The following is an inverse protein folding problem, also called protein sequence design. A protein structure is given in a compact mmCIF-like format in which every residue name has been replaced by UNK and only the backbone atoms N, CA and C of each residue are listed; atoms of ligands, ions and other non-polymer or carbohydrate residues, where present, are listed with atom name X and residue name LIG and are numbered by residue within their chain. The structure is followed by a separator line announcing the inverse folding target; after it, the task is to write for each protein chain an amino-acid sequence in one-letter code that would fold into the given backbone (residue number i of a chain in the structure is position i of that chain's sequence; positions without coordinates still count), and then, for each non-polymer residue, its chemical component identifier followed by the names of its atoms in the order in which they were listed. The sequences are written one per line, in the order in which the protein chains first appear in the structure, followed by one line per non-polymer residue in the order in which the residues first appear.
data_IF_748423144337
#
_entry.id   IF_748423144337
#
_cell.length_a   1.000
_cell.length_b   1.000
_cell.length_c   1.000
_cell.angle_alpha   90.00
_cell.angle_beta   90.00
_cell.angle_gamma   90.00
#
_symmetry.space_group_name_H-M   'P 1'
#
loop_
_entity.id
_entity.type
_entity.pdbx_description
1 polymer ?
#
# COMPACT_ATOMS: atom_id res chain seq x y z
N UNK A 1 2.76 -7.70 -14.77
CA UNK A 1 3.23 -8.81 -13.63
C UNK A 1 5.29 -8.76 -13.09
N UNK A 2 4.97 -9.57 -11.88
CA UNK A 2 6.36 -9.29 -11.34
C UNK A 2 7.29 -9.96 -12.45
N UNK A 3 6.75 -11.43 -12.94
CA UNK A 3 8.02 -11.80 -14.03
C UNK A 3 8.14 -11.19 -14.75
N UNK A 4 7.76 -10.60 -15.70
CA UNK A 4 7.67 -9.13 -16.40
C UNK A 4 8.68 -8.43 -16.27
N UNK A 5 8.77 -8.07 -14.92
CA UNK A 5 9.70 -6.58 -14.31
C UNK A 5 11.12 -7.55 -14.04
N UNK A 6 10.99 -8.48 -13.84
CA UNK A 6 12.22 -9.52 -13.22
C UNK A 6 12.78 -9.20 -14.66
N UNK A 7 12.21 -9.71 -15.79
CA UNK A 7 12.60 -10.23 -17.17
C UNK A 7 13.37 -8.40 -17.66
N UNK A 8 12.74 -7.85 -17.69
CA UNK A 8 12.74 -6.17 -18.08
C UNK A 8 14.14 -6.32 -17.35
N UNK A 9 14.36 -6.35 -16.29
CA UNK A 9 15.77 -5.96 -15.26
C UNK A 9 16.73 -6.39 -15.52
N UNK A 10 16.42 -8.04 -15.96
CA UNK A 10 17.91 -9.34 -15.82
C UNK A 10 18.29 -8.91 -17.85
N UNK A 11 17.34 -8.89 -18.34
CA UNK A 11 17.56 -8.83 -19.94
C UNK A 11 17.48 -8.03 -20.85
N UNK A 12 16.67 -6.43 -20.27
CA UNK A 12 16.37 -5.19 -20.81
C UNK A 12 16.68 -4.17 -20.28
N UNK A 13 17.86 -4.36 -19.48
CA UNK A 13 18.14 -3.41 -18.72
C UNK A 13 18.61 -1.93 -19.26
N UNK A 14 19.12 -1.75 -20.56
CA UNK A 14 19.36 -0.76 -21.72
C UNK A 14 18.15 0.06 -22.10
N UNK A 15 16.87 -0.89 -21.76
CA UNK A 15 15.64 0.29 -22.36
C UNK A 15 15.86 0.82 -21.17
N UNK A 16 15.70 0.81 -19.52
CA UNK A 16 15.80 1.59 -18.55
C UNK A 16 16.64 2.78 -18.56
N UNK A 17 16.20 3.61 -19.05
CA UNK A 17 16.99 5.00 -18.82
C UNK A 17 16.85 5.21 -16.94
N UNK A 18 18.05 5.76 -16.91
CA UNK A 18 18.45 6.46 -15.48
C UNK A 18 17.81 8.22 -15.80
N UNK A 19 17.71 8.51 -14.39
CA UNK A 19 16.96 7.93 -13.36
C UNK A 19 15.83 6.75 -13.27
N UNK A 20 15.64 6.26 -12.58
CA UNK A 20 14.02 5.23 -12.84
C UNK A 20 13.61 6.04 -11.60
N UNK A 21 11.93 6.73 -11.95
CA UNK A 21 10.91 6.56 -10.71
C UNK A 21 10.28 5.52 -10.89
N UNK A 22 10.08 4.92 -9.51
CA UNK A 22 8.59 4.53 -9.07
C UNK A 22 7.84 5.21 -8.82
N UNK A 23 6.34 5.17 -9.52
CA UNK A 23 5.20 6.10 -9.34
C UNK A 23 3.88 4.98 -9.12
N UNK A 24 3.08 5.86 -7.90
CA UNK A 24 2.07 5.09 -8.00
C UNK A 24 0.87 6.23 -8.98
N UNK A 25 -0.20 6.55 -8.73
CA UNK A 25 -1.10 7.14 -9.25
C UNK A 25 -0.85 8.42 -9.11
N UNK A 26 0.43 9.12 -9.06
CA UNK A 26 1.10 10.42 -9.22
C UNK A 26 0.40 11.38 -8.38
N UNK A 27 -0.34 11.15 -7.45
CA UNK A 27 -1.37 11.62 -6.74
C UNK A 27 -0.68 12.68 -5.20
N UNK A 28 0.54 12.15 -5.60
CA UNK A 28 1.39 13.51 -4.83
C UNK A 28 3.14 13.77 -5.39
N UNK A 29 2.66 14.10 -6.52
CA UNK A 29 4.18 14.47 -7.45
C UNK A 29 3.61 15.65 -7.96
N UNK A 30 4.46 16.61 -8.35
CA UNK A 30 4.34 17.43 -8.84
C UNK A 30 5.56 17.70 -9.78
N UNK A 31 5.48 17.40 -11.04
CA UNK A 31 6.62 17.27 -12.23
C UNK A 31 7.00 19.14 -12.52
N UNK A 32 8.16 20.00 -12.32
CA UNK A 32 8.30 21.51 -12.81
C UNK A 32 8.86 21.31 -14.18
N UNK A 33 9.55 20.06 -14.42
CA UNK A 33 9.70 19.96 -15.84
C UNK A 33 9.76 18.21 -16.59
N UNK A 34 10.28 17.86 -17.86
CA UNK A 34 10.24 16.67 -18.14
C UNK A 34 11.14 15.58 -17.54
N UNK A 35 10.55 15.31 -17.33
CA UNK A 35 11.67 13.73 -16.63
C UNK A 35 12.17 12.67 -17.76
N UNK A 36 13.77 13.20 -17.63
CA UNK A 36 14.28 12.35 -18.70
C UNK A 36 15.17 11.10 -18.24
N UNK A 37 14.32 10.29 -18.07
CA UNK A 37 14.25 8.88 -17.23
C UNK A 37 13.51 7.90 -17.54
N UNK A 38 12.93 6.99 -16.97
CA UNK A 38 12.09 5.67 -16.72
C UNK A 38 11.32 5.75 -15.67
N UNK A 39 9.80 5.92 -15.90
CA UNK A 39 8.87 6.11 -14.53
C UNK A 39 8.47 4.55 -14.77
N UNK A 40 8.13 3.61 -13.97
CA UNK A 40 8.02 2.74 -13.72
C UNK A 40 6.47 2.65 -12.81
N UNK A 41 5.48 2.38 -13.28
CA UNK A 41 3.88 2.40 -12.43
C UNK A 41 3.47 0.60 -12.62
N UNK A 42 3.45 0.09 -11.12
CA UNK A 42 2.80 -1.16 -11.46
C UNK A 42 1.24 -1.15 -11.90
N UNK A 43 1.01 -2.12 -12.60
CA UNK A 43 -0.37 -2.65 -12.99
C UNK A 43 -0.61 -4.02 -12.18
N UNK A 44 0.00 -4.57 -11.30
CA UNK A 44 -0.15 -5.56 -10.43
C UNK A 44 -1.62 -5.37 -9.66
N UNK A 45 -2.72 -5.79 -10.08
CA UNK A 45 -3.69 -6.06 -9.42
C UNK A 45 -4.56 -7.65 -8.86
N UNK A 46 -3.65 -7.98 -8.63
CA UNK A 46 -4.05 -9.51 -8.12
C UNK A 46 -4.29 -9.27 -6.75
N UNK A 47 -5.42 -10.13 -6.20
CA UNK A 47 -5.63 -10.27 -4.66
C UNK A 47 -5.60 -11.89 -4.15
N UNK A 48 -4.75 -12.38 -2.77
CA UNK A 48 -4.68 -13.30 -2.72
C UNK A 48 -4.99 -14.16 -1.06
N UNK A 49 -5.87 -14.82 -0.88
CA UNK A 49 -6.14 -14.96 0.55
C UNK A 49 -4.49 -15.91 0.71
N UNK A 50 -3.66 -15.80 1.99
CA UNK A 50 -2.65 -16.47 2.53
C UNK A 50 -2.54 -17.31 3.97
N UNK A 51 -3.69 -17.06 4.50
CA UNK A 51 -4.21 -17.22 5.49
C UNK A 51 -5.65 -17.09 5.85
N UNK A 52 -6.57 -17.72 6.70
CA UNK A 52 -7.56 -16.96 7.02
C UNK A 52 -8.15 -18.03 8.19
N UNK A 53 -8.49 -17.46 9.85
CA UNK A 53 -9.17 -18.07 10.61
C UNK A 53 -10.25 -17.58 10.95
N UNK A 54 -10.93 -18.11 12.28
CA UNK A 54 -12.25 -17.49 12.42
C UNK A 54 -12.28 -15.54 12.90
N UNK A 55 -10.75 -15.43 13.61
CA UNK A 55 -11.05 -13.71 14.14
C UNK A 55 -10.52 -12.88 12.88
N UNK A 56 -9.01 -13.54 11.92
CA UNK A 56 -8.02 -12.50 10.73
C UNK A 56 -8.19 -13.28 9.43
N UNK A 57 -8.24 -12.52 8.78
CA UNK A 57 -7.30 -12.68 7.41
C UNK A 57 -6.01 -12.15 6.44
N UNK A 58 -5.15 -13.32 5.98
CA UNK A 58 -3.98 -12.36 5.42
C UNK A 58 -4.38 -12.71 4.09
N UNK A 59 -4.26 -11.39 4.29
CA UNK A 59 -4.35 -10.92 2.49
C UNK A 59 -2.91 -10.46 1.63
N UNK A 60 -2.81 -10.85 0.44
CA UNK A 60 -1.96 -10.48 -0.51
C UNK A 60 -2.52 -9.65 -1.55
N UNK A 61 -2.02 -8.55 -1.57
CA UNK A 61 -2.56 -7.67 -2.81
C UNK A 61 -1.82 -6.68 -3.31
N UNK A 62 -1.80 -6.59 -4.84
CA UNK A 62 -1.17 -6.29 -6.07
C UNK A 62 -1.01 -4.44 -5.81
N UNK A 63 0.54 -4.05 -5.66
CA UNK A 63 0.70 -3.03 -5.63
C UNK A 63 0.16 -1.86 -6.51
N UNK A 64 -0.41 -2.65 -7.97
CA UNK A 64 -0.98 -1.76 -8.62
C UNK A 64 -2.31 -1.05 -8.46
N UNK A 65 -3.46 -1.71 -7.33
CA UNK A 65 -4.60 -1.59 -7.21
C UNK A 65 -4.80 -0.67 -6.34
N UNK A 66 -6.13 0.27 -7.16
CA UNK A 66 -6.03 1.50 -6.23
C UNK A 66 -6.62 1.27 -4.71
N UNK A 67 -5.84 2.12 -3.87
CA UNK A 67 -5.82 1.64 -2.59
C UNK A 67 -7.86 2.13 -2.24
N UNK A 68 -8.50 3.34 -2.26
CA UNK A 68 -9.50 3.15 -2.04
C UNK A 68 -10.84 1.93 -2.52
N UNK A 69 -10.75 1.19 -3.68
CA UNK A 69 -11.15 0.42 -4.25
C UNK A 69 -10.69 -0.81 -3.60
N UNK A 70 -9.40 -1.20 -3.36
CA UNK A 70 -9.38 -2.12 -2.49
C UNK A 70 -10.23 -2.34 -0.94
N UNK A 71 -9.81 -1.13 -0.63
CA UNK A 71 -10.88 -0.85 0.99
C UNK A 71 -12.11 -1.33 0.81
N UNK A 72 -12.97 -0.91 -0.25
CA UNK A 72 -13.96 -1.02 -0.33
C UNK A 72 -14.83 -2.84 -0.98
N UNK A 73 -13.26 -3.52 -1.83
CA UNK A 73 -13.17 -4.51 -1.69
C UNK A 73 -13.50 -5.34 -0.72
N UNK A 74 -12.37 -5.25 0.34
CA UNK A 74 -12.23 -5.29 1.74
C UNK A 74 -13.22 -5.91 2.67
N UNK A 75 -14.08 -4.65 2.53
CA UNK A 75 -15.08 -4.45 3.30
C UNK A 75 -16.44 -5.48 2.30
N UNK A 76 -16.38 -5.55 1.65
CA UNK A 76 -17.34 -6.80 0.63
C UNK A 76 -16.97 -7.93 1.12
N UNK A 77 -15.95 -8.24 1.31
CA UNK A 77 -15.48 -9.54 1.72
C UNK A 77 -15.66 -9.94 3.51
N UNK A 78 -16.23 -8.95 3.82
CA UNK A 78 -15.99 -9.45 5.55
C UNK A 78 -14.47 -8.87 6.32
N UNK A 79 -13.54 -8.35 5.62
CA UNK A 79 -12.42 -7.87 6.21
C UNK A 79 -12.05 -6.46 6.23
N UNK A 80 -11.90 -6.46 7.53
CA UNK A 80 -12.07 -4.97 8.16
C UNK A 80 -10.74 -4.22 8.88
N UNK A 81 -10.90 -3.23 8.78
CA UNK A 81 -9.33 -2.50 10.09
C UNK A 81 -8.77 -1.16 8.66
N UNK A 82 -9.27 -1.54 7.50
CA UNK A 82 -8.66 -0.49 6.48
C UNK A 82 -9.74 1.12 6.32
N UNK A 83 -11.09 1.22 7.03
CA UNK A 83 -12.16 2.15 6.71
C UNK A 83 -11.21 3.25 6.81
N UNK A 84 -10.46 3.90 7.88
CA UNK A 84 -10.18 5.03 8.07
C UNK A 84 -9.24 5.71 7.26
N UNK A 85 -8.74 4.81 6.06
CA UNK A 85 -8.21 5.24 5.11
C UNK A 85 -8.33 5.43 3.99
N UNK A 86 -9.94 5.29 3.64
CA UNK A 86 -10.85 5.42 2.49
C UNK A 86 -10.83 6.92 1.85
N UNK A 87 -10.69 7.44 0.53
CA UNK A 87 -10.50 8.72 0.02
C UNK A 87 -9.40 8.83 -0.19
N UNK A 88 -8.49 8.39 0.18
CA UNK A 88 -6.97 8.55 0.41
C UNK A 88 -6.30 8.53 -0.88
N UNK A 89 -6.37 9.28 -2.01
CA UNK A 89 -5.65 8.99 -3.61
C UNK A 89 -4.34 8.36 -3.31
N UNK A 90 -4.51 7.05 -3.95
CA UNK A 90 -2.99 6.72 -4.42
C UNK A 90 -3.24 4.91 -4.64
N UNK A 91 -2.00 4.16 -5.01
CA UNK A 91 -2.01 3.22 -5.16
C UNK A 91 -2.09 2.07 -4.24
N UNK A 92 -1.89 0.48 -3.97
CA UNK A 92 -1.63 -0.17 -2.59
C UNK A 92 -0.03 0.25 -2.69
N UNK A 93 0.90 -0.30 -3.33
CA UNK A 93 1.90 -0.22 -3.05
C UNK A 93 2.65 1.30 -2.74
N UNK A 94 2.16 2.53 -3.46
CA UNK A 94 2.63 3.02 -2.70
C UNK A 94 2.19 3.75 -1.36
N UNK A 95 1.03 3.65 -0.77
CA UNK A 95 0.65 3.30 0.60
C UNK A 95 1.29 3.14 1.31
N UNK A 96 2.22 2.01 0.83
CA UNK A 96 2.83 1.36 2.12
C UNK A 96 4.07 2.08 1.97
N UNK A 97 4.75 2.61 0.81
CA UNK A 97 5.94 3.80 1.01
C UNK A 97 5.81 4.53 1.57
N UNK A 98 4.88 5.35 1.62
CA UNK A 98 4.55 6.79 1.77
C UNK A 98 4.01 6.37 3.79
N UNK A 99 3.53 5.47 4.27
CA UNK A 99 2.80 5.19 5.32
C UNK A 99 2.00 5.86 5.68
N UNK A 100 0.66 5.93 4.61
CA UNK A 100 -0.65 6.60 4.71
C UNK A 100 -1.45 6.45 5.36
N UNK A 101 -1.55 7.44 6.45
CA UNK A 101 -2.55 7.55 7.62
C UNK A 101 -3.73 8.80 7.75
N UNK A 102 -5.00 8.43 8.46
CA UNK A 102 -6.05 9.53 8.35
C UNK A 102 -6.76 8.65 9.84
N UNK A 103 -7.53 9.18 10.57
CA UNK A 103 -8.28 9.41 11.70
C UNK A 103 -7.87 8.37 12.62
N UNK A 104 -6.41 8.25 13.13
CA UNK A 104 -5.81 7.39 13.81
C UNK A 104 -5.58 6.23 13.22
N UNK A 105 -5.70 5.96 12.12
CA UNK A 105 -4.88 4.88 11.79
C UNK A 105 -3.56 4.78 10.99
N UNK A 106 -2.84 4.56 11.18
CA UNK A 106 -1.88 4.43 9.83
C UNK A 106 -1.92 3.16 8.95
N UNK A 107 -1.29 3.14 7.60
CA UNK A 107 -1.39 1.54 7.07
C UNK A 107 -0.63 0.71 7.62
N UNK A 108 0.60 0.85 7.80
CA UNK A 108 1.63 -0.04 8.76
C UNK A 108 1.07 -0.69 9.74
N UNK A 109 0.44 -0.10 10.20
CA UNK A 109 -0.57 -0.84 11.46
C UNK A 109 -1.01 -2.26 11.17
N UNK A 110 -1.49 -2.50 9.89
CA UNK A 110 -2.01 -3.46 8.90
C UNK A 110 -1.40 -4.47 8.15
N UNK A 111 -0.05 -3.70 7.64
CA UNK A 111 1.10 -4.19 7.13
C UNK A 111 1.83 -5.43 7.92
N UNK A 112 1.64 -6.51 7.04
CA UNK A 112 2.72 -7.51 8.14
C UNK A 112 4.25 -7.71 6.89
N UNK A 113 3.91 -7.45 5.37
CA UNK A 113 4.95 -7.45 4.93
C UNK A 113 5.13 -6.70 3.47
N UNK A 114 5.93 -6.50 2.84
CA UNK A 114 6.24 -5.65 1.90
C UNK A 114 7.14 -6.14 0.75
N UNK A 115 6.06 -7.19 -0.61
CA UNK A 115 7.41 -7.71 -1.32
C UNK A 115 7.96 -7.13 -2.58
N UNK A 116 8.63 -6.96 -2.59
CA UNK A 116 9.59 -6.08 -3.70
C UNK A 116 10.33 -6.85 -4.65
N UNK A 117 10.81 -5.93 -5.49
CA UNK A 117 11.89 -6.63 -6.63
C UNK A 117 13.17 -5.38 -6.71
N UNK A 118 14.01 -6.07 -6.17
CA UNK A 118 15.50 -5.08 -6.64
C UNK A 118 15.75 -4.45 -7.90
N UNK A 119 15.87 -3.12 -8.51
CA UNK A 119 15.57 -2.55 -9.74
C UNK A 119 17.61 -2.85 -10.26
N UNK A 120 18.39 -3.51 -9.28
CA UNK A 120 19.36 -3.66 -9.79
C UNK A 120 19.75 -5.12 -9.99
N UNK A 121 19.17 -6.02 -9.98
CA UNK A 121 19.72 -7.25 -10.36
C UNK A 121 18.24 -8.16 -10.61
N UNK A 122 16.81 -7.58 -10.25
CA UNK A 122 15.78 -8.17 -10.40
C UNK A 122 15.26 -9.23 -9.27
N UNK A 123 16.25 -9.47 -8.06
CA UNK A 123 16.28 -10.71 -7.39
C UNK A 123 15.00 -9.81 -6.48
N UNK A 124 13.81 -10.95 -5.96
CA UNK A 124 12.80 -10.95 -4.59
C UNK A 124 13.46 -10.63 -3.65
N UNK A 125 12.82 -9.43 -2.77
CA UNK A 125 13.15 -9.05 -1.34
C UNK A 125 11.22 -9.03 -0.63
N UNK A 126 11.16 -9.52 0.32
CA UNK A 126 10.22 -9.16 1.31
C UNK A 126 10.70 -8.67 2.47
N UNK A 127 9.90 -7.56 3.03
CA UNK A 127 10.16 -7.07 3.87
C UNK A 127 9.14 -7.27 4.92
N UNK A 128 9.68 -7.56 6.35
CA UNK A 128 8.53 -7.74 7.58
C UNK A 128 8.45 -6.47 7.59
N UNK A 129 7.24 -5.96 8.64
CA UNK A 129 6.54 -4.91 9.28
C UNK A 129 7.71 -4.48 9.58
N UNK A 130 8.20 -4.83 10.81
CA UNK A 130 9.82 -4.31 11.50
C UNK A 130 11.16 -3.65 10.88
N UNK A 131 10.73 -4.60 9.65
CA UNK A 131 12.36 -3.83 8.52
C UNK A 131 11.38 -2.77 7.83
N UNK A 132 10.39 -2.63 7.68
CA UNK A 132 10.04 -1.09 6.73
C UNK A 132 9.72 -0.39 7.94
N UNK A 133 10.24 -0.12 9.06
CA UNK A 133 10.80 0.82 10.25
C UNK A 133 9.71 1.92 9.92
N UNK A 134 8.16 1.44 10.07
CA UNK A 134 7.00 2.34 9.89
C UNK A 134 6.85 3.63 10.95
N UNK A 135 6.81 5.18 10.41
CA UNK A 135 6.69 5.75 11.55
C UNK A 135 5.73 6.93 10.71
N UNK A 136 5.45 8.00 11.71
CA UNK A 136 4.59 9.01 10.59
C UNK A 136 4.91 9.75 9.06
N UNK A 137 4.34 9.03 8.40
CA UNK A 137 4.56 9.91 6.84
C UNK A 137 6.26 9.18 6.79
N UNK A 138 6.40 7.70 7.02
CA UNK A 138 7.84 7.48 6.50
C UNK A 138 8.17 6.25 6.80
N UNK A 139 9.03 5.47 5.99
CA UNK A 139 9.22 3.85 5.82
C UNK A 139 10.93 3.95 5.75
N UNK A 140 11.08 2.63 5.41
CA UNK A 140 12.60 2.26 4.92
C UNK A 140 12.79 3.09 3.41
N UNK A 141 11.61 2.37 2.56
CA UNK A 141 11.94 3.16 1.02
C UNK A 141 12.23 4.12 1.17
N UNK A 142 11.81 5.49 1.86
CA UNK A 142 12.23 6.68 1.83
C UNK A 142 13.27 6.93 2.48
N UNK A 143 14.56 6.17 2.82
CA UNK A 143 15.65 6.45 3.47
C UNK A 143 16.22 6.45 1.85
N UNK A 144 17.83 7.45 1.84
CA UNK A 144 18.87 7.37 1.11
C UNK A 144 19.10 6.09 0.32
N UNK A 145 19.03 4.41 1.70
CA UNK A 145 19.77 3.81 1.06
C UNK A 145 18.69 2.87 0.19
N UNK A 146 17.80 2.94 0.67
CA UNK A 146 16.43 2.47 0.02
C UNK A 146 15.78 2.85 -1.32
N UNK A 147 15.60 4.00 -1.31
CA UNK A 147 15.14 5.13 -2.12
C UNK A 147 15.07 5.03 -3.59
N UNK A 148 14.84 4.12 -4.75
CA UNK A 148 14.21 3.76 -5.76
C UNK A 148 15.22 2.64 -6.00
N UNK A 149 15.70 1.76 -5.21
CA UNK A 149 16.16 0.62 -5.52
C UNK A 149 15.25 -0.50 -5.24
N UNK A 150 14.20 -0.38 -5.05
CA UNK A 150 12.91 -1.44 -5.06
C UNK A 150 11.91 -1.32 -5.93
N UNK A 151 10.93 -1.94 -6.36
CA UNK A 151 9.95 -1.77 -6.85
C UNK A 151 9.17 -2.52 -6.02
N UNK A 152 8.05 -2.01 -5.48
CA UNK A 152 7.16 -2.59 -4.50
C UNK A 152 6.18 -3.88 -5.73
N UNK A 153 6.26 -4.64 -5.66
CA UNK A 153 5.23 -5.49 -6.39
C UNK A 153 3.66 -5.85 -5.53
N UNK A 154 3.56 -6.50 -4.16
CA UNK A 154 2.80 -6.24 -3.34
C UNK A 154 2.79 -5.93 -1.96
N UNK A 155 1.84 -6.39 -1.07
CA UNK A 155 1.62 -5.91 0.34
C UNK A 155 0.61 -6.90 0.59
N UNK A 156 1.03 -7.51 2.10
CA UNK A 156 0.69 -8.51 2.89
C UNK A 156 -0.15 -7.88 3.78
N UNK A 157 -1.60 -8.00 3.82
CA UNK A 157 -2.12 -6.70 5.12
C UNK A 157 -2.57 -8.62 6.37
N UNK A 158 -2.82 -7.66 7.18
CA UNK A 158 -3.73 -8.42 8.70
C UNK A 158 -4.61 -7.93 8.52
N UNK A 159 -6.17 -8.24 8.39
CA UNK A 159 -7.58 -7.82 8.24
C UNK A 159 -8.04 -8.63 9.36
N UNK A 160 -8.80 -7.60 10.29
CA UNK A 160 -9.90 -8.19 11.25
C UNK A 160 -11.47 -8.97 10.49
N UNK A 161 -12.16 -10.05 10.45
CA UNK A 161 -13.10 -10.75 10.25
C UNK A 161 -14.14 -10.13 11.31
N UNK A 162 -14.27 -9.51 12.89
CA UNK A 162 -14.61 -8.76 13.14
C UNK A 162 -14.86 -7.62 13.28
N UNK A 163 -15.63 -6.36 12.92
CA UNK A 163 -15.64 -5.07 12.77
C UNK A 163 -16.21 -4.89 13.75
N UNK A 164 -14.31 -4.02 13.80
CA UNK A 164 -14.67 -2.98 15.43
C UNK A 164 -14.46 -1.05 14.82
N UNK A 165 -15.05 -0.70 15.23
CA UNK A 165 -15.31 1.09 14.53
C UNK A 165 -14.28 1.48 15.27
N UNK A 166 -13.19 2.39 14.45
CA UNK A 166 -12.09 2.72 14.96
C UNK A 166 -12.59 4.29 14.47
N UNK A 167 -13.43 4.88 16.18
CA UNK A 167 -14.16 6.08 16.04
C UNK A 167 -13.68 7.16 17.19
N UNK A 168 -12.38 6.94 17.74
CA UNK A 168 -11.88 7.94 18.67
C UNK A 168 -11.42 8.96 18.21
N UNK A 169 -10.77 9.19 17.24
CA UNK A 169 -10.42 10.45 16.27
C UNK A 169 -11.51 11.35 16.48
N UNK A 170 -10.58 12.29 17.14
CA UNK A 170 -11.35 13.88 17.13
C UNK A 170 -12.58 14.07 15.92
N UNK A 171 -13.47 14.44 16.26
CA UNK A 171 -15.02 14.69 15.24
C UNK A 171 -15.12 13.35 14.93
N UNK A 172 -14.81 12.48 14.73
CA UNK A 172 -15.69 11.52 13.73
C UNK A 172 -17.33 10.77 14.77
N UNK A 173 -16.79 10.36 16.00
CA UNK A 173 -18.63 10.41 17.05
C UNK A 173 -19.22 11.38 16.44
N UNK A 174 -18.80 13.01 16.81
CA UNK A 174 -19.58 14.02 16.23
C UNK A 174 -20.51 14.17 15.29
N UNK A 175 -19.55 13.89 13.99
CA UNK A 175 -20.44 13.52 12.79
C UNK A 175 -21.24 12.48 12.29
N UNK A 176 -20.63 11.23 13.30
CA UNK A 176 -21.73 10.17 13.00
C UNK A 176 -23.10 10.57 13.41
N UNK A 177 -22.78 11.15 14.49
CA UNK A 177 -24.12 11.52 15.38
C UNK A 177 -24.88 12.61 15.04
N UNK A 178 -24.39 13.45 13.92
CA UNK A 178 -24.70 14.27 13.80
C UNK A 178 -26.05 14.23 12.26
N UNK A 179 -25.51 12.84 11.57
CA UNK A 179 -26.05 12.12 10.32
C UNK A 179 -26.76 11.21 11.09
N UNK A 180 -26.78 10.80 12.19
CA UNK A 180 -28.27 9.83 12.58
C UNK A 180 -27.65 8.45 12.86
N UNK A 181 -26.61 8.19 12.89
CA UNK A 181 -25.92 6.91 12.75
C UNK A 181 -25.65 6.35 14.45
N UNK A 182 -26.47 5.39 14.30
CA UNK A 182 -26.46 4.51 16.00
C UNK A 182 -25.10 4.07 15.85
N UNK A 183 -24.16 4.76 16.89
CA UNK A 183 -22.83 4.19 16.99
C UNK A 183 -22.88 2.73 18.09
N UNK A 184 -24.12 2.87 19.14
CA UNK A 184 -24.02 1.98 19.79
C UNK A 184 -24.57 0.80 19.26
N UNK A 185 -24.60 0.60 18.13
CA UNK A 185 -25.22 -0.38 17.18
C UNK A 185 -24.01 -1.16 16.23
N UNK A 186 -22.83 -0.03 16.13
CA UNK A 186 -21.47 -0.43 15.67
C UNK A 186 -20.33 -1.47 15.95
#
# INVERSE_FOLDING_TARGET
SEDELIDLIRNSKEELQQPILNMGAGSNLLFLKDFKGTILKSMIEDVSVLEEDECKVRVRVGSGWIMDEFIVYSLQQGWYGLENLSDIPGLVGASAVQNIGAYGLEIGDRIEAVNCISLEDGTKRTFCQEECCYSYRHSIFKTPEYRGRYAVTSVDYCLDKIFTPNIEYAGIRQVLSSDGVDIAGL
#
